data_IF_722924727306
#
_entry.id   IF_722924727306
#
_cell.length_a   1.000
_cell.length_b   1.000
_cell.length_c   1.000
_cell.angle_alpha   90.00
_cell.angle_beta   90.00
_cell.angle_gamma   90.00
#
_symmetry.space_group_name_H-M   'P 1'
#
loop_
_entity.id
_entity.type
_entity.pdbx_description
1 polymer ?
#
# COMPACT_ATOMS: atom_id res chain seq x y z
N UNK A 1 6.95 -27.99 36.96
CA UNK A 1 6.84 -27.03 36.48
C UNK A 1 6.79 -27.03 34.65
N UNK A 2 6.33 -26.79 33.87
CA UNK A 2 6.02 -26.52 32.55
C UNK A 2 6.27 -25.38 32.13
N UNK A 3 7.09 -24.23 31.68
CA UNK A 3 6.98 -23.19 31.35
C UNK A 3 6.63 -23.36 29.72
N UNK A 4 5.17 -23.32 29.42
CA UNK A 4 5.40 -23.52 27.79
C UNK A 4 5.56 -21.88 27.29
N UNK A 5 6.45 -21.83 25.96
CA UNK A 5 6.53 -20.98 25.80
C UNK A 5 5.36 -20.89 24.65
N UNK A 6 5.22 -19.48 24.75
CA UNK A 6 3.86 -19.03 23.28
C UNK A 6 4.62 -18.68 22.43
N UNK A 7 5.14 -19.12 21.32
CA UNK A 7 5.90 -18.55 20.13
C UNK A 7 4.97 -17.72 19.43
N UNK A 8 5.07 -16.98 19.75
CA UNK A 8 4.31 -15.76 18.93
C UNK A 8 5.13 -15.17 17.51
N UNK A 9 4.28 -16.09 16.21
CA UNK A 9 5.03 -15.93 15.40
C UNK A 9 4.51 -14.24 14.23
N UNK A 10 5.71 -13.58 15.28
CA UNK A 10 5.38 -12.51 14.02
C UNK A 10 5.49 -12.98 12.68
N UNK A 11 4.23 -12.39 12.36
CA UNK A 11 3.73 -12.76 10.75
C UNK A 11 4.45 -11.45 9.87
N UNK A 12 5.61 -11.43 9.46
CA UNK A 12 6.12 -10.43 8.84
C UNK A 12 5.02 -10.45 7.06
N UNK A 13 4.08 -9.65 7.14
CA UNK A 13 3.63 -9.15 5.73
C UNK A 13 4.91 -8.61 5.25
N UNK A 14 5.36 -9.77 4.38
CA UNK A 14 6.01 -9.54 3.09
C UNK A 14 5.49 -8.42 2.20
N UNK A 15 5.53 -7.19 2.19
CA UNK A 15 4.92 -6.55 1.19
C UNK A 15 5.29 -6.98 0.09
N UNK A 16 4.26 -7.89 -0.90
CA UNK A 16 4.43 -8.00 -2.71
C UNK A 16 5.03 -7.04 -2.99
N UNK A 17 5.76 -6.96 -3.64
CA UNK A 17 5.63 -5.58 -4.51
C UNK A 17 4.23 -4.83 -4.38
N UNK A 18 4.14 -4.06 -4.06
CA UNK A 18 2.58 -3.05 -4.77
C UNK A 18 2.65 -2.40 -5.76
N UNK A 19 3.43 -2.83 -6.92
CA UNK A 19 3.31 -1.88 -7.98
C UNK A 19 2.23 -2.29 -8.58
N UNK A 20 1.26 -1.49 -8.87
CA UNK A 20 -0.41 -1.66 -10.33
C UNK A 20 0.63 -0.64 -11.55
N UNK A 21 -0.23 -1.54 -12.55
CA UNK A 21 0.19 -0.85 -13.92
C UNK A 21 -1.20 -0.78 -13.98
N UNK A 22 -1.35 0.77 -14.82
CA UNK A 22 -2.20 1.38 -15.03
C UNK A 22 -2.07 2.39 -16.17
N UNK A 23 -3.29 2.97 -17.17
CA UNK A 23 -2.99 3.45 -18.40
C UNK A 23 -2.02 4.81 -18.05
N UNK A 24 -2.01 5.45 -17.32
CA UNK A 24 -0.90 6.64 -17.16
C UNK A 24 0.29 5.92 -16.93
N UNK A 25 0.58 5.01 -16.42
CA UNK A 25 1.82 4.32 -16.06
C UNK A 25 2.13 3.39 -14.81
N UNK A 26 2.89 3.61 -14.05
CA UNK A 26 3.03 2.81 -12.77
C UNK A 26 2.51 3.34 -11.83
N UNK A 27 1.86 2.51 -10.67
CA UNK A 27 1.52 2.99 -9.33
C UNK A 27 2.49 2.34 -8.50
N UNK A 28 3.01 3.30 -7.15
CA UNK A 28 3.57 2.12 -6.25
C UNK A 28 2.52 2.42 -4.86
N UNK A 29 1.92 1.38 -4.16
CA UNK A 29 1.24 1.43 -3.29
C UNK A 29 2.11 1.58 -1.80
N UNK A 30 1.31 1.61 -0.67
CA UNK A 30 2.27 1.86 0.70
C UNK A 30 1.07 1.17 1.30
N UNK A 31 1.36 0.23 2.55
CA UNK A 31 1.52 -0.60 3.47
C UNK A 31 0.66 0.13 4.32
N UNK A 32 -0.55 -0.57 4.79
CA UNK A 32 -1.34 0.27 6.09
C UNK A 32 -0.77 -0.67 7.32
N UNK A 33 -1.92 0.32 8.76
CA UNK A 33 -1.64 -0.82 9.73
C UNK A 33 -2.88 -1.28 9.91
N UNK A 34 -3.70 -1.82 8.91
CA UNK A 34 -4.61 -2.88 8.69
C UNK A 34 -4.27 -3.92 7.71
N UNK A 35 -4.18 -5.21 8.26
CA UNK A 35 -3.49 -6.12 7.82
C UNK A 35 -4.29 -6.30 6.47
N UNK A 36 -3.34 -6.28 5.71
CA UNK A 36 -4.02 -6.89 4.04
C UNK A 36 -4.33 -6.01 3.38
N UNK A 37 -4.34 -4.67 3.87
CA UNK A 37 -4.70 -3.57 3.33
C UNK A 37 -3.52 -2.36 2.46
N UNK A 38 -3.70 -2.77 1.14
CA UNK A 38 -2.70 -1.78 0.71
C UNK A 38 -3.20 -0.33 0.39
N UNK A 39 -2.70 1.23 0.46
CA UNK A 39 -3.60 2.24 -0.11
C UNK A 39 -2.68 2.82 -1.01
N UNK A 40 -3.39 3.30 -2.12
CA UNK A 40 -2.53 4.14 -3.47
C UNK A 40 -3.49 5.43 -3.01
N UNK A 41 -2.59 6.20 -2.96
CA UNK A 41 -3.13 7.93 -2.62
C UNK A 41 -2.25 8.68 -3.81
N UNK A 42 -3.39 10.22 -4.48
CA UNK A 42 -2.77 10.85 -4.67
C UNK A 42 -2.38 10.34 -6.46
N UNK A 43 -3.64 9.55 -6.77
CA UNK A 43 -3.52 9.07 -8.20
C UNK A 43 -4.21 10.16 -9.14
N UNK A 44 -3.32 10.73 -10.22
CA UNK A 44 -4.07 11.62 -10.94
C UNK A 44 -4.34 11.35 -11.99
N UNK A 45 -5.53 11.48 -11.77
CA UNK A 45 -6.65 11.04 -12.97
C UNK A 45 -7.55 11.96 -13.96
N UNK A 46 -6.84 13.18 -13.74
CA UNK A 46 -6.82 14.52 -15.03
C UNK A 46 -5.45 15.41 -14.72
N UNK A 47 -5.34 16.44 -15.88
CA UNK A 47 -4.59 17.46 -15.76
C UNK A 47 -5.08 18.48 -14.64
N UNK A 48 -3.57 19.03 -13.86
CA UNK A 48 -4.18 19.73 -12.98
C UNK A 48 -5.23 21.05 -13.07
N UNK A 49 -5.91 21.53 -12.84
CA UNK A 49 -6.60 22.75 -12.97
C UNK A 49 -6.26 23.94 -12.79
N UNK A 50 -5.41 24.48 -13.46
CA UNK A 50 -4.25 25.93 -13.42
C UNK A 50 -4.85 26.19 -14.24
N UNK A 51 -4.30 27.93 -14.99
CA UNK A 51 -4.18 28.75 -15.74
C UNK A 51 -5.71 28.78 -16.71
N UNK A 52 -5.88 28.44 -18.01
CA UNK A 52 -7.24 27.97 -18.87
C UNK A 52 -8.54 27.17 -18.13
N UNK A 53 -7.76 26.36 -17.08
CA UNK A 53 -8.88 25.43 -16.46
C UNK A 53 -9.38 25.69 -15.11
N UNK A 54 -9.11 27.10 -14.52
CA UNK A 54 -8.84 27.38 -13.14
C UNK A 54 -10.63 28.20 -12.89
#
# INVERSE_FOLDING_TARGET
MLLVEFAASVASAQSADATVSVEGGKIRGVATDVAGVTLYKAVPFAAPPVGPNR
#
